data_IF_148012978190
#
_entry.id   IF_148012978190
#
_cell.length_a   1.000
_cell.length_b   1.000
_cell.length_c   1.000
_cell.angle_alpha   90.00
_cell.angle_beta   90.00
_cell.angle_gamma   90.00
#
_symmetry.space_group_name_H-M   'P 1'
#
loop_
_entity.id
_entity.type
_entity.pdbx_description
1 polymer ?
#
# COMPACT_ATOMS: atom_id res chain seq x y z
N UNK A 1 -24.24 14.07 8.95
CA UNK A 1 -22.64 14.34 9.17
C UNK A 1 -22.52 15.63 8.42
N UNK A 2 -21.68 16.40 8.90
CA UNK A 2 -20.75 17.64 8.23
C UNK A 2 -19.87 17.14 6.99
N UNK A 3 -20.71 17.49 5.77
CA UNK A 3 -20.12 16.99 4.34
C UNK A 3 -18.58 17.83 4.47
N UNK A 4 -18.08 19.01 5.28
CA UNK A 4 -16.69 19.66 5.09
C UNK A 4 -16.09 19.01 6.32
N UNK A 5 -16.30 18.12 7.29
CA UNK A 5 -15.51 17.74 8.00
C UNK A 5 -14.46 17.07 7.99
N UNK A 6 -13.33 16.76 8.36
CA UNK A 6 -12.03 16.48 7.83
C UNK A 6 -12.10 14.73 8.03
N UNK A 7 -12.11 14.34 6.51
CA UNK A 7 -11.94 12.92 6.57
C UNK A 7 -10.90 12.55 7.45
N UNK A 8 -11.33 11.72 8.51
CA UNK A 8 -10.06 11.10 9.27
C UNK A 8 -9.44 9.55 8.85
N UNK A 9 -8.64 9.25 8.70
CA UNK A 9 -8.08 8.10 7.86
C UNK A 9 -6.73 7.32 8.90
N UNK A 10 -6.21 6.34 8.49
CA UNK A 10 -5.24 5.52 9.06
C UNK A 10 -4.58 5.31 8.21
N UNK A 11 -3.52 5.02 7.75
CA UNK A 11 -2.19 4.54 6.84
C UNK A 11 -1.76 3.41 7.53
N UNK A 12 -1.59 2.15 7.09
CA UNK A 12 -0.54 1.20 7.40
C UNK A 12 0.58 0.83 6.68
N UNK A 13 1.49 1.33 6.93
CA UNK A 13 3.01 1.09 6.12
C UNK A 13 4.05 0.03 6.01
N UNK A 14 4.05 -0.91 5.40
CA UNK A 14 5.21 -1.96 5.52
C UNK A 14 6.39 -1.67 5.83
N UNK A 15 7.03 -2.57 6.59
CA UNK A 15 8.41 -1.75 7.16
C UNK A 15 9.88 -2.58 6.16
N UNK A 16 9.67 -2.92 5.41
CA UNK A 16 10.42 -3.91 4.46
C UNK A 16 10.60 -4.12 2.74
N UNK A 17 9.84 -2.25 2.44
CA UNK A 17 10.06 -1.90 1.88
C UNK A 17 11.28 -0.35 1.27
N UNK A 18 12.38 -0.81 1.44
CA UNK A 18 13.53 0.30 0.89
C UNK A 18 13.23 1.38 0.23
N UNK A 19 12.61 1.52 -0.75
CA UNK A 19 12.31 2.01 -1.75
C UNK A 19 11.01 3.25 -1.63
N UNK A 20 10.47 2.95 -0.48
CA UNK A 20 9.33 3.62 0.37
C UNK A 20 10.03 4.78 0.44
N UNK A 21 9.59 6.04 -0.05
CA UNK A 21 9.85 7.74 0.41
C UNK A 21 9.07 8.72 0.67
N UNK A 22 8.82 9.85 1.56
CA UNK A 22 7.96 10.30 2.11
C UNK A 22 6.68 10.90 0.87
N UNK A 23 7.36 11.11 -0.16
CA UNK A 23 6.45 11.32 -1.34
C UNK A 23 5.40 10.09 -1.83
N UNK A 24 5.84 9.04 -1.73
CA UNK A 24 4.99 8.03 -2.06
C UNK A 24 3.72 7.82 -0.58
N UNK A 25 4.24 8.22 0.57
CA UNK A 25 3.43 7.76 2.08
C UNK A 25 2.18 9.38 1.78
N UNK A 26 2.92 10.20 1.27
CA UNK A 26 1.69 11.21 1.09
C UNK A 26 1.00 11.26 0.08
N UNK A 27 1.71 10.46 -0.91
CA UNK A 27 0.38 10.17 -2.42
C UNK A 27 -0.32 9.21 -1.41
N UNK A 28 -0.11 8.25 -1.09
CA UNK A 28 -1.36 7.44 -0.30
C UNK A 28 -2.46 7.97 0.32
N UNK A 29 -1.56 8.99 0.99
CA UNK A 29 -2.43 9.76 1.81
C UNK A 29 -3.50 10.95 0.69
N UNK A 30 -3.31 11.75 -0.23
CA UNK A 30 -3.93 12.12 -1.31
C UNK A 30 -4.81 11.21 -2.30
N UNK A 31 -4.60 10.08 -2.16
CA UNK A 31 -5.90 9.30 -2.87
C UNK A 31 -6.73 9.17 -1.87
N UNK A 32 -6.99 9.42 0.17
CA UNK A 32 -7.93 9.52 0.20
C UNK A 32 -9.11 10.54 0.57
N UNK A 33 -8.77 11.48 -0.35
CA UNK A 33 -9.29 12.58 -0.61
C UNK A 33 -10.57 12.29 -1.58
N UNK A 34 -10.47 11.49 -2.58
CA UNK A 34 -11.45 11.34 -3.46
C UNK A 34 -11.77 9.52 -3.35
N UNK A 35 -11.15 8.69 -2.80
CA UNK A 35 -11.48 7.52 -2.09
C UNK A 35 -11.60 7.32 -0.69
N UNK A 36 -12.49 5.98 -0.32
CA UNK A 36 -12.65 5.65 0.78
C UNK A 36 -10.98 4.37 1.25
N UNK A 37 -10.64 4.07 0.33
CA UNK A 37 -9.26 2.57 0.41
C UNK A 37 -8.46 3.68 -0.78
N UNK A 38 -6.89 3.71 0.09
CA UNK A 38 -5.50 3.65 -1.04
C UNK A 38 -4.61 2.58 -0.55
N UNK A 39 -4.74 2.99 -1.51
CA UNK A 39 -3.49 0.77 -1.53
C UNK A 39 -2.31 1.23 -2.23
N UNK A 40 -0.88 1.12 -1.66
CA UNK A 40 0.24 1.12 -2.59
C UNK A 40 0.62 -0.99 -2.70
N UNK A 41 1.02 -0.80 -4.15
CA UNK A 41 1.03 -2.13 -4.30
C UNK A 41 2.42 -2.84 -4.09
N UNK A 42 2.86 -3.78 -3.65
CA UNK A 42 3.98 -4.57 -3.89
C UNK A 42 4.16 -5.17 -5.33
N UNK A 43 5.47 -5.57 -5.86
CA UNK A 43 5.98 -6.42 -7.12
C UNK A 43 5.60 -7.83 -6.60
N UNK A 44 5.19 -8.27 -5.71
CA UNK A 44 4.93 -9.57 -5.44
C UNK A 44 3.97 -9.90 -4.89
N UNK A 45 2.86 -9.11 -5.67
CA UNK A 45 1.37 -9.15 -5.30
C UNK A 45 0.43 -9.07 -4.11
N UNK A 46 1.59 -8.29 -3.19
CA UNK A 46 0.96 -7.53 -1.94
C UNK A 46 0.81 -6.30 -1.95
N UNK A 47 0.84 -5.59 -0.80
CA UNK A 47 0.65 -4.18 -0.59
C UNK A 47 1.42 -3.57 0.13
N UNK A 48 2.24 -2.74 -0.08
CA UNK A 48 3.89 -1.61 0.68
C UNK A 48 2.46 -0.95 1.58
N UNK A 49 1.69 -0.32 1.24
CA UNK A 49 0.57 0.89 1.98
C UNK A 49 -0.74 0.16 1.92
N UNK A 50 -1.27 0.57 3.38
CA UNK A 50 -3.34 0.55 3.39
C UNK A 50 -3.44 1.52 3.89
N UNK A 51 -4.70 2.40 3.38
CA UNK A 51 -4.77 3.84 3.92
C UNK A 51 -6.37 3.12 4.07
N UNK A 52 -7.32 3.90 4.77
CA UNK A 52 -8.68 3.84 5.10
C UNK A 52 -9.37 4.94 6.01
N UNK A 53 -10.41 5.16 5.14
CA UNK A 53 -11.10 6.59 5.74
C UNK A 53 -12.81 5.88 6.37
N UNK A 54 -12.87 4.44 6.44
CA UNK A 54 -13.58 3.44 6.25
C UNK A 54 -13.71 2.55 7.21
N UNK A 55 -14.35 1.65 7.61
CA UNK A 55 -14.03 0.01 8.35
C UNK A 55 -13.79 -1.14 7.25
N UNK A 56 -12.58 -1.10 7.13
CA UNK A 56 -12.51 -2.70 5.99
C UNK A 56 -12.13 -3.42 6.97
N UNK A 57 -12.15 -3.70 8.43
CA UNK A 57 -11.73 -4.98 9.17
C UNK A 57 -12.46 -6.13 8.50
N UNK A 58 -13.53 -6.16 8.03
CA UNK A 58 -14.38 -7.37 7.12
C UNK A 58 -13.55 -7.57 5.79
N UNK A 59 -13.59 -6.84 5.23
CA UNK A 59 -12.36 -7.06 3.72
C UNK A 59 -11.24 -7.42 4.18
N UNK A 60 -10.62 -7.17 5.44
CA UNK A 60 -8.87 -7.87 5.34
C UNK A 60 -8.86 -9.44 6.04
N UNK A 61 -9.71 -9.60 6.53
CA UNK A 61 -10.09 -10.82 7.07
C UNK A 61 -10.43 -11.81 6.01
N UNK A 62 -10.95 -10.93 4.69
CA UNK A 62 -10.73 -12.45 3.79
C UNK A 62 -9.93 -12.34 2.82
N UNK A 63 -8.57 -11.37 3.09
CA UNK A 63 -7.42 -11.67 2.46
C UNK A 63 -6.16 -12.64 2.54
N UNK A 64 -5.79 -13.47 1.86
CA UNK A 64 -5.00 -14.16 2.04
C UNK A 64 -3.54 -13.59 1.90
N UNK A 65 -3.42 -13.06 3.05
CA UNK A 65 -1.71 -12.45 3.06
C UNK A 65 -0.42 -13.31 3.02
N UNK A 66 0.83 -12.93 2.45
CA UNK A 66 1.84 -14.11 2.34
C UNK A 66 1.82 -14.59 0.90
N UNK A 67 1.03 -14.10 -0.02
CA UNK A 67 0.38 -14.80 -1.29
C UNK A 67 0.27 -13.25 -2.49
N UNK A 68 0.88 -13.60 -3.60
CA UNK A 68 1.04 -12.78 -4.92
C UNK A 68 -0.84 -12.59 -5.06
N UNK A 69 -1.74 -12.69 -4.42
CA UNK A 69 -3.07 -12.74 -4.74
C UNK A 69 -4.12 -11.59 -3.07
N UNK A 70 -2.92 -11.42 -2.61
CA UNK A 70 -3.07 -10.53 -1.54
C UNK A 70 -3.69 -8.99 -2.32
N UNK A 71 -3.50 -8.26 -2.81
CA UNK A 71 -3.80 -7.26 -3.37
C UNK A 71 -4.99 -7.60 -3.93
N UNK A 72 -5.46 -8.51 -5.28
CA UNK A 72 -6.37 -8.89 -6.05
C UNK A 72 -7.42 -8.90 -4.98
N UNK A 73 -7.57 -9.93 -4.02
CA UNK A 73 -8.41 -10.26 -2.50
C UNK A 73 -8.86 -8.97 -2.29
N UNK A 74 -8.12 -8.51 -1.66
CA UNK A 74 -8.19 -7.08 -0.84
C UNK A 74 -9.04 -6.24 -1.53
N UNK A 75 -8.96 -5.85 -2.77
CA UNK A 75 -9.74 -5.12 -3.73
C UNK A 75 -11.22 -5.86 -4.07
N UNK A 76 -10.48 -6.80 -4.24
CA UNK A 76 -12.56 -7.46 -4.48
C UNK A 76 -13.00 -7.04 -3.37
N UNK A 77 -13.17 -7.89 -2.19
CA UNK A 77 -13.65 -7.53 -0.85
C UNK A 77 -14.17 -6.27 -0.60
N UNK A 78 -13.26 -4.76 -0.48
CA UNK A 78 -13.42 -3.93 -0.51
C UNK A 78 -14.49 -3.14 -1.53
N UNK A 79 -14.71 -3.53 -2.73
CA UNK A 79 -15.56 -3.12 -3.89
C UNK A 79 -16.81 -3.96 -4.12
N UNK A 80 -16.89 -5.07 -3.00
CA UNK A 80 -17.66 -6.01 -2.96
C UNK A 80 -18.56 -5.48 -1.48
N UNK A 81 -17.75 -4.55 -0.49
CA UNK A 81 -18.60 -4.18 0.35
C UNK A 81 -18.89 -2.69 0.23
N UNK A 82 -18.90 -2.05 -1.23
CA UNK A 82 -19.04 -0.77 -1.62
C UNK A 82 -18.54 0.19 -1.93
N UNK A 83 -17.19 0.00 -0.87
CA UNK A 83 -16.48 1.15 -0.71
C UNK A 83 -15.28 1.26 -2.54
N UNK A 84 -14.87 2.58 -2.17
CA UNK A 84 -14.33 3.27 -3.58
C UNK A 84 -12.71 2.58 -3.55
N UNK A 85 -11.58 2.47 -4.46
CA UNK A 85 -10.26 1.74 -4.36
C UNK A 85 -9.63 3.07 -5.26
N UNK A 86 -8.45 3.28 -4.78
CA UNK A 86 -7.36 4.18 -5.49
C UNK A 86 -5.99 3.28 -5.17
N UNK A 87 -5.06 3.29 -6.55
CA UNK A 87 -3.38 2.67 -6.18
C UNK A 87 -2.60 3.67 -5.98
N UNK A 88 -1.74 3.58 -5.58
CA UNK A 88 -0.46 4.38 -5.91
C UNK A 88 0.40 3.83 -6.39
N UNK A 89 1.59 4.48 -6.29
CA UNK A 89 3.26 3.25 -7.25
C UNK A 89 3.23 2.45 -6.74
N UNK A 90 3.42 1.05 -7.09
CA UNK A 90 3.70 0.12 -7.22
C UNK A 90 5.46 -0.02 -7.07
N UNK A 91 5.81 -0.16 -5.85
CA UNK A 91 7.24 -0.53 -5.06
C UNK A 91 7.58 -2.02 -4.99
N UNK A 92 8.97 -2.06 -5.03
CA UNK A 92 9.53 -3.31 -4.24
C UNK A 92 10.07 -3.73 -3.09
N UNK A 93 9.84 -5.01 -2.57
CA UNK A 93 9.90 -4.75 -1.14
C UNK A 93 11.29 -6.27 -0.94
N UNK A 94 11.92 -6.49 0.25
CA UNK A 94 13.13 -7.49 0.40
C UNK A 94 12.09 -8.82 1.30
N UNK A 95 11.97 -9.57 0.19
CA UNK A 95 11.49 -11.16 0.65
C UNK A 95 12.22 -11.55 0.81
N UNK A 96 13.36 -11.95 -0.30
CA UNK A 96 14.02 -13.10 -0.54
C UNK A 96 15.70 -12.43 -0.69
N UNK A 97 16.79 -13.63 -0.44
CA UNK A 97 18.09 -13.01 -0.57
C UNK A 97 18.45 -12.57 -1.95
N UNK A 98 17.72 -12.72 -3.14
CA UNK A 98 18.22 -12.22 -4.02
C UNK A 98 17.28 -10.76 -4.00
N UNK A 99 16.15 -10.14 -3.51
CA UNK A 99 15.81 -8.52 -3.14
C UNK A 99 17.25 -7.88 -2.37
N UNK A 100 17.57 -8.56 -1.40
CA UNK A 100 18.50 -8.48 -1.07
C UNK A 100 20.36 -7.85 -1.45
N UNK A 101 20.05 -8.92 -2.61
CA UNK A 101 21.62 -8.32 -3.49
C UNK A 101 21.22 -7.37 -4.62
N UNK A 102 19.46 -7.24 -4.90
CA UNK A 102 19.30 -6.25 -5.52
C UNK A 102 19.75 -4.86 -5.01
N UNK A 103 19.27 -4.59 -3.42
CA UNK A 103 19.23 -3.54 -2.91
C UNK A 103 20.75 -2.93 -2.17
N UNK A 104 21.33 -4.14 -2.59
CA UNK A 104 23.08 -3.71 -1.99
C UNK A 104 23.26 -3.33 -3.67
N UNK A 105 23.19 -3.54 -4.40
CA UNK A 105 23.67 -2.92 -6.13
C UNK A 105 23.37 -1.85 -6.22
N UNK A 106 21.79 -1.62 -5.70
CA UNK A 106 21.18 0.12 -6.21
C UNK A 106 22.41 0.91 -5.08
N UNK A 107 22.16 0.50 -3.78
CA UNK A 107 22.95 1.44 -2.67
C UNK A 107 24.71 1.56 -2.94
N UNK A 108 24.78 0.83 -3.54
CA UNK A 108 26.83 1.14 -4.05
C UNK A 108 26.76 2.07 -4.80
N UNK A 109 25.73 1.89 -5.92
CA UNK A 109 25.21 2.62 -6.66
C UNK A 109 25.22 4.34 -6.83
N UNK A 110 23.88 4.47 -5.81
CA UNK A 110 24.01 6.11 -4.92
C UNK A 110 25.55 6.44 -4.36
N UNK A 111 26.34 5.40 -3.79
CA UNK A 111 27.25 6.35 -3.05
C UNK A 111 28.67 6.39 -4.27
N UNK A 112 28.48 6.74 -4.75
CA UNK A 112 28.96 6.61 -6.68
C UNK A 112 29.26 8.36 -7.01
N UNK A 113 28.28 8.77 -6.77
CA UNK A 113 27.87 10.24 -7.41
C UNK A 113 28.12 11.14 -6.44
#
# INVERSE_FOLDING_TARGET
>A
PDPNAPRRGVIAVGADHPAIAPADVLCAASLLDDADVSIGPAEDGGFWALGATVDIREALRAVPLGTGDALAALERAVRSSGFSVRRGPTLWDIDTAKDLRRWRKEMHRGQRE
#
